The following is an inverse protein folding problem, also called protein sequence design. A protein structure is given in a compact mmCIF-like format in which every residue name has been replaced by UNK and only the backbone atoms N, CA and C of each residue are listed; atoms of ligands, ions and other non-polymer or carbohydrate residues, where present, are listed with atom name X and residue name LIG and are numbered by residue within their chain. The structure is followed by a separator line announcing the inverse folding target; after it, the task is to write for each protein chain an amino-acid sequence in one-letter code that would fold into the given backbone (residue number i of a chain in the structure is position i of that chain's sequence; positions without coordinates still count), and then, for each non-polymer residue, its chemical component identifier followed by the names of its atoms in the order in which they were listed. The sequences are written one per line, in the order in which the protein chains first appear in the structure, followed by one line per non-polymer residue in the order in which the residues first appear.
data_IF_217739554951
#
_entry.id   IF_217739554951
#
_cell.length_a   1.000
_cell.length_b   1.000
_cell.length_c   1.000
_cell.angle_alpha   90.00
_cell.angle_beta   90.00
_cell.angle_gamma   90.00
#
_symmetry.space_group_name_H-M   'P 1'
#
loop_
_entity.id
_entity.type
_entity.pdbx_description
1 polymer ?
#
# COMPACT_ATOMS: atom_id res chain seq x y z
N UNK A 1 22.29 -38.03 -3.26
CA UNK A 1 21.18 -37.26 -2.30
C UNK A 1 20.11 -36.68 -3.75
N UNK A 2 18.63 -36.85 -3.63
CA UNK A 2 18.10 -36.18 -4.14
C UNK A 2 17.56 -35.25 -4.22
N UNK A 3 18.02 -34.33 -5.24
CA UNK A 3 17.28 -32.67 -5.20
C UNK A 3 15.83 -32.68 -5.14
N UNK A 4 15.45 -32.27 -3.80
CA UNK A 4 13.56 -31.74 -3.63
C UNK A 4 13.83 -30.86 -4.21
N UNK A 5 12.97 -30.87 -5.33
CA UNK A 5 12.61 -29.69 -6.11
C UNK A 5 11.48 -29.02 -4.83
N UNK A 6 11.72 -28.34 -4.41
CA UNK A 6 10.68 -27.12 -3.57
C UNK A 6 9.75 -26.66 -4.21
N UNK A 7 8.12 -27.52 -4.16
CA UNK A 7 7.16 -26.70 -4.92
C UNK A 7 6.43 -25.58 -4.35
N UNK A 8 6.43 -24.36 -5.26
CA UNK A 8 5.91 -23.20 -5.31
C UNK A 8 4.75 -22.69 -5.07
N UNK A 9 4.09 -22.32 -3.86
CA UNK A 9 2.94 -21.70 -3.33
C UNK A 9 2.32 -20.96 -4.23
N UNK A 10 1.29 -21.29 -4.83
CA UNK A 10 0.79 -19.95 -5.64
C UNK A 10 0.62 -18.99 -4.81
N UNK A 11 0.64 -17.30 -5.74
CA UNK A 11 0.55 -16.21 -4.97
C UNK A 11 1.86 -15.68 -4.52
N UNK A 12 3.13 -15.61 -4.37
CA UNK A 12 4.10 -15.30 -4.25
C UNK A 12 4.38 -14.51 -5.55
N UNK A 13 4.23 -12.96 -5.49
CA UNK A 13 4.69 -12.23 -6.32
C UNK A 13 6.03 -11.36 -6.32
N UNK A 14 7.10 -12.61 -6.54
CA UNK A 14 8.51 -12.53 -7.02
C UNK A 14 8.93 -11.99 -5.61
N UNK A 15 8.68 -12.54 -3.86
CA UNK A 15 8.83 -12.28 -3.04
C UNK A 15 9.99 -13.56 -2.34
N UNK A 16 11.05 -13.95 -2.63
CA UNK A 16 11.27 -15.57 -2.45
C UNK A 16 11.27 -16.37 -1.38
N UNK A 17 11.30 -17.39 -1.74
CA UNK A 17 11.05 -18.81 -0.58
C UNK A 17 12.17 -18.82 0.24
N UNK A 18 13.40 -17.88 0.13
CA UNK A 18 14.63 -17.93 0.95
C UNK A 18 14.42 -16.82 2.37
N UNK A 19 13.88 -17.52 3.65
CA UNK A 19 14.09 -16.34 5.15
C UNK A 19 12.28 -16.09 4.64
N UNK A 20 11.80 -16.52 4.17
CA UNK A 20 10.46 -16.38 4.33
C UNK A 20 9.38 -17.07 5.38
N UNK A 21 10.40 -18.42 6.20
CA UNK A 21 9.50 -19.20 6.67
C UNK A 21 9.52 -18.81 8.23
N UNK A 22 8.68 -19.11 9.19
CA UNK A 22 9.02 -18.72 10.25
C UNK A 22 9.68 -20.25 11.31
N UNK A 23 10.22 -21.28 10.20
CA UNK A 23 10.96 -22.42 11.19
C UNK A 23 12.63 -22.20 10.91
N UNK A 24 13.35 -21.96 10.14
CA UNK A 24 14.13 -22.02 9.87
C UNK A 24 15.19 -20.67 11.12
N UNK A 25 16.13 -21.76 11.83
CA UNK A 25 16.57 -20.53 12.87
C UNK A 25 17.84 -19.97 12.34
N UNK A 26 18.03 -18.83 13.01
CA UNK A 26 19.12 -18.02 12.35
C UNK A 26 20.62 -19.37 12.32
N UNK A 27 21.31 -18.36 11.13
CA UNK A 27 22.56 -19.42 10.89
C UNK A 27 23.60 -18.68 11.97
N UNK A 28 25.15 -19.36 11.81
CA UNK A 28 25.86 -18.81 12.92
C UNK A 28 26.51 -16.76 12.31
N UNK A 29 25.96 -16.88 10.89
CA UNK A 29 26.70 -15.73 11.00
C UNK A 29 25.59 -14.25 10.90
N UNK A 30 24.32 -14.94 10.88
CA UNK A 30 23.39 -14.17 11.07
C UNK A 30 22.93 -13.94 13.20
N UNK A 31 23.31 -14.85 13.62
CA UNK A 31 23.60 -14.90 15.17
C UNK A 31 24.60 -14.00 15.76
N UNK A 32 25.77 -14.34 14.74
CA UNK A 32 26.89 -12.81 14.94
C UNK A 32 26.81 -11.28 14.82
N UNK A 33 26.11 -11.51 13.42
CA UNK A 33 25.77 -9.95 13.17
C UNK A 33 24.54 -9.08 13.91
N UNK A 34 23.23 -10.32 14.41
CA UNK A 34 22.63 -9.55 15.47
C UNK A 34 23.04 -9.51 17.00
N UNK A 35 23.84 -10.20 17.29
CA UNK A 35 24.36 -10.24 18.62
C UNK A 35 24.68 -8.47 19.22
N UNK A 36 24.52 -8.02 20.32
CA UNK A 36 24.50 -7.18 21.20
C UNK A 36 24.08 -6.04 20.51
N UNK A 37 23.37 -5.97 19.42
CA UNK A 37 22.47 -5.52 18.80
C UNK A 37 20.68 -5.06 19.55
N UNK A 38 20.63 -3.65 19.82
CA UNK A 38 19.29 -3.41 20.68
C UNK A 38 18.01 -3.89 19.55
N UNK A 39 17.38 -4.66 20.30
CA UNK A 39 16.36 -5.54 20.13
C UNK A 39 14.80 -4.57 19.27
N UNK A 40 14.74 -3.38 20.29
CA UNK A 40 14.07 -2.79 19.13
C UNK A 40 14.22 -1.85 17.96
N UNK A 41 15.13 -1.50 18.40
CA UNK A 41 16.00 -1.19 16.72
C UNK A 41 15.74 -2.24 15.81
N UNK A 42 15.86 -3.04 15.95
CA UNK A 42 15.91 -4.08 14.90
C UNK A 42 14.80 -4.23 14.69
N UNK A 43 13.45 -4.52 15.64
CA UNK A 43 12.36 -4.44 15.04
C UNK A 43 11.60 -3.23 14.40
N UNK A 44 12.02 -1.91 14.88
CA UNK A 44 11.65 -1.24 13.85
C UNK A 44 12.19 -1.26 12.67
N UNK A 45 13.76 -1.40 12.68
CA UNK A 45 13.78 -1.84 10.84
C UNK A 45 12.99 -2.87 10.30
N UNK A 46 12.57 -3.93 11.38
CA UNK A 46 12.33 -5.04 10.07
C UNK A 46 10.68 -4.70 10.33
N UNK A 47 9.63 -3.71 11.00
CA UNK A 47 8.57 -3.48 10.61
C UNK A 47 8.84 -2.03 9.23
N UNK A 48 9.46 -1.63 9.10
CA UNK A 48 10.31 -0.52 8.16
C UNK A 48 10.32 -1.28 6.71
N UNK A 49 11.33 -2.13 6.96
CA UNK A 49 11.55 -3.39 5.87
C UNK A 49 10.05 -3.77 5.60
N UNK A 50 9.17 -4.38 6.30
CA UNK A 50 7.82 -4.86 5.75
C UNK A 50 6.98 -3.92 5.20
N UNK A 51 7.19 -3.12 5.86
CA UNK A 51 5.98 -1.63 5.40
C UNK A 51 6.86 -1.35 3.87
N UNK A 52 8.03 -1.39 3.71
CA UNK A 52 8.34 -0.84 2.47
C UNK A 52 8.06 -2.23 1.17
N UNK A 53 7.95 -3.47 1.68
CA UNK A 53 8.59 -4.41 1.16
C UNK A 53 7.05 -4.62 0.29
N UNK A 54 5.63 -4.41 1.35
CA UNK A 54 4.51 -4.25 1.42
C UNK A 54 3.83 -3.77 0.58
N UNK A 55 4.27 -2.11 0.43
CA UNK A 55 4.16 -0.77 -0.15
C UNK A 55 3.24 -1.15 -1.51
N UNK A 56 2.09 -1.34 -1.40
CA UNK A 56 1.62 -1.49 -2.55
C UNK A 56 1.37 -0.31 -3.49
N UNK A 57 1.79 0.17 -4.35
CA UNK A 57 1.40 1.51 -5.20
C UNK A 57 0.30 1.10 -5.80
N UNK A 58 -0.45 2.25 -6.13
CA UNK A 58 -1.83 2.42 -6.33
C UNK A 58 -2.96 3.37 -5.47
N UNK A 59 -4.33 3.38 -6.23
CA UNK A 59 -5.36 4.21 -5.12
C UNK A 59 -5.60 3.93 -4.03
N UNK A 60 -5.12 4.60 -2.92
CA UNK A 60 -5.55 4.41 -1.74
C UNK A 60 -7.05 4.23 -1.63
N UNK A 61 -7.55 3.19 -0.86
CA UNK A 61 -9.25 3.32 -1.00
C UNK A 61 -9.57 3.74 -0.06
N UNK A 62 -10.42 4.41 0.14
CA UNK A 62 -11.67 5.38 0.99
C UNK A 62 -11.06 6.94 0.83
N UNK A 63 -10.08 7.28 0.38
CA UNK A 63 -9.16 8.41 0.34
C UNK A 63 -9.58 9.34 -1.18
N UNK A 64 -11.08 9.45 -1.35
CA UNK A 64 -11.31 9.89 -2.58
C UNK A 64 -11.71 11.35 -2.20
N UNK A 65 -10.78 12.34 -3.22
CA UNK A 65 -10.85 13.97 -3.53
C UNK A 65 -11.40 14.44 -4.35
N UNK A 66 -12.03 16.05 -4.31
CA UNK A 66 -12.60 17.11 -5.77
C UNK A 66 -11.14 17.68 -5.84
N UNK A 67 -11.41 17.77 -7.35
CA UNK A 67 -10.14 18.72 -7.56
C UNK A 67 -11.20 19.78 -8.85
N UNK A 68 -10.71 20.87 -8.86
CA UNK A 68 -11.42 22.11 -9.56
C UNK A 68 -10.06 21.58 -10.68
N UNK A 69 -10.59 21.46 -12.60
CA UNK A 69 -9.87 21.48 -13.02
C UNK A 69 -10.16 22.66 -14.47
N UNK A 70 -11.29 23.09 -13.91
CA UNK A 70 -11.18 24.58 -14.24
C UNK A 70 -11.89 25.35 -13.73
N UNK A 71 -10.86 26.64 -12.97
CA UNK A 71 -11.90 27.68 -11.99
C UNK A 71 -13.29 27.81 -12.17
N UNK A 72 -14.12 27.99 -10.98
CA UNK A 72 -15.14 27.95 -10.91
C UNK A 72 -16.36 27.46 -12.35
N UNK A 73 -16.13 26.13 -13.28
CA UNK A 73 -16.35 25.53 -14.06
C UNK A 73 -16.85 24.10 -14.40
N UNK A 74 -15.79 23.46 -13.60
CA UNK A 74 -15.25 22.19 -13.56
C UNK A 74 -14.73 21.87 -12.82
N UNK A 75 -15.27 20.46 -12.12
CA UNK A 75 -14.76 19.95 -11.05
C UNK A 75 -14.43 18.64 -11.17
N UNK A 76 -13.33 17.60 -10.63
CA UNK A 76 -13.77 16.36 -11.23
C UNK A 76 -13.43 15.42 -9.52
N UNK A 77 -14.24 14.36 -9.70
CA UNK A 77 -13.86 12.99 -8.67
C UNK A 77 -12.76 12.61 -9.05
N UNK A 78 -11.50 12.77 -8.09
CA UNK A 78 -10.52 11.86 -7.99
C UNK A 78 -10.65 10.97 -6.69
N UNK A 79 -9.20 10.07 -6.98
CA UNK A 79 -8.64 9.11 -5.33
C UNK A 79 -7.07 9.69 -5.66
N UNK A 80 -6.68 9.76 -4.60
CA UNK A 80 -5.23 9.65 -3.81
C UNK A 80 -4.45 8.34 -4.26
N UNK A 81 -3.58 8.46 -4.78
CA UNK A 81 -2.54 7.25 -5.37
C UNK A 81 -1.22 7.02 -4.42
N UNK A 82 -1.02 6.30 -3.79
CA UNK A 82 0.41 5.67 -3.48
C UNK A 82 1.32 5.69 -4.42
N UNK A 83 1.57 6.94 -5.45
CA UNK A 83 3.12 6.67 -6.38
C UNK A 83 3.06 8.13 -6.56
N UNK A 84 4.32 8.55 -6.56
CA UNK A 84 5.13 9.26 -6.56
C UNK A 84 5.51 10.17 -7.60
N UNK A 85 4.87 9.10 -9.06
CA UNK A 85 4.91 9.60 -10.44
C UNK A 85 3.16 9.95 -10.60
N UNK A 86 2.48 9.58 -10.24
CA UNK A 86 1.11 9.82 -10.02
C UNK A 86 0.42 9.75 -8.63
N UNK A 87 0.21 10.81 -8.23
CA UNK A 87 -0.20 11.18 -6.84
C UNK A 87 -1.61 10.68 -6.72
N UNK A 88 -2.30 11.53 -7.87
CA UNK A 88 -3.51 11.12 -7.90
C UNK A 88 -4.49 10.56 -9.47
N UNK A 89 -4.94 9.97 -8.99
CA UNK A 89 -6.19 10.08 -10.37
C UNK A 89 -7.10 10.13 -10.77
N UNK A 90 -7.66 11.52 -11.62
CA UNK A 90 -9.09 11.92 -11.70
C UNK A 90 -9.53 10.75 -12.57
N UNK A 91 -10.92 10.78 -11.60
CA UNK A 91 -12.02 10.16 -12.88
C UNK A 91 -12.82 11.09 -13.82
N UNK A 92 -12.21 10.43 -15.40
CA UNK A 92 -13.03 11.65 -16.43
C UNK A 92 -14.49 11.71 -16.49
N UNK A 93 -14.96 10.26 -16.23
CA UNK A 93 -16.23 10.23 -16.37
C UNK A 93 -17.21 10.57 -14.96
N UNK A 94 -16.38 11.52 -14.11
CA UNK A 94 -17.06 12.08 -13.09
C UNK A 94 -16.68 13.47 -12.60
N UNK A 95 -16.96 14.02 -13.91
CA UNK A 95 -17.10 15.65 -14.06
C UNK A 95 -18.22 16.46 -13.99
N UNK A 96 -18.25 17.46 -12.78
CA UNK A 96 -19.35 18.65 -12.35
C UNK A 96 -19.27 19.81 -12.59
N UNK A 97 -19.99 20.53 -12.49
CA UNK A 97 -20.60 22.16 -12.47
C UNK A 97 -20.56 22.61 -11.24
N UNK A 98 -20.17 21.71 -10.43
CA UNK A 98 -19.84 22.40 -9.10
C UNK A 98 -19.18 21.78 -8.00
N UNK A 99 -18.57 22.42 -7.08
CA UNK A 99 -17.97 21.37 -5.93
C UNK A 99 -18.72 20.65 -4.91
N UNK A 100 -19.80 20.71 -4.97
CA UNK A 100 -20.72 20.30 -3.91
C UNK A 100 -21.36 18.92 -4.48
N UNK A 101 -21.62 18.97 -5.77
CA UNK A 101 -22.48 17.67 -6.51
C UNK A 101 -20.87 16.75 -6.69
N UNK A 102 -19.87 16.84 -6.96
CA UNK A 102 -18.22 16.29 -7.18
C UNK A 102 -18.26 15.80 -5.51
N UNK A 103 -18.69 16.30 -4.29
CA UNK A 103 -18.34 15.84 -3.23
C UNK A 103 -19.26 15.00 -3.19
N UNK A 104 -20.29 14.88 -2.98
CA UNK A 104 -21.50 13.85 -2.85
C UNK A 104 -21.59 12.75 -3.60
N UNK A 105 -21.19 12.81 -4.62
CA UNK A 105 -20.47 11.80 -5.48
C UNK A 105 -19.34 11.18 -4.89
N UNK A 106 -18.33 11.59 -5.10
CA UNK A 106 -17.67 11.44 -4.01
C UNK A 106 -18.04 10.11 -2.20
N UNK A 107 -18.81 10.73 -1.63
CA UNK A 107 -19.06 10.28 -0.61
C UNK A 107 -20.11 9.05 -1.08
N UNK A 108 -20.44 9.24 -1.78
CA UNK A 108 -21.26 8.27 -2.66
C UNK A 108 -20.37 6.73 -2.77
N UNK A 109 -19.36 6.98 -3.64
CA UNK A 109 -18.31 6.34 -4.12
C UNK A 109 -18.01 5.39 -2.71
N UNK A 110 -17.53 6.50 -1.76
CA UNK A 110 -16.65 5.55 -0.77
C UNK A 110 -17.99 4.96 -0.05
N UNK A 111 -19.34 5.06 -0.04
CA UNK A 111 -20.28 4.43 0.42
C UNK A 111 -20.71 3.21 -0.35
N UNK A 112 -20.58 3.12 -1.44
CA UNK A 112 -21.08 2.24 -2.40
C UNK A 112 -19.68 1.25 -2.54
N UNK A 113 -18.71 1.39 -2.30
CA UNK A 113 -17.35 0.73 -2.02
C UNK A 113 -17.39 -0.01 -0.69
N UNK A 114 -17.97 0.57 0.36
CA UNK A 114 -17.94 -0.02 1.39
C UNK A 114 -16.43 0.19 1.88
N UNK A 115 -15.21 1.36 1.24
CA UNK A 115 -13.99 1.35 1.66
C UNK A 115 -13.88 2.36 2.83
N UNK A 116 -12.64 2.01 3.40
CA UNK A 116 -12.28 2.85 4.62
C UNK A 116 -11.19 3.49 4.49
N UNK A 117 -10.89 4.83 4.15
CA UNK A 117 -9.29 5.37 4.44
C UNK A 117 -8.71 4.33 5.23
N UNK A 118 -7.35 4.27 5.19
CA UNK A 118 -6.40 3.45 5.92
C UNK A 118 -6.15 4.19 7.28
N UNK A 119 -6.51 3.93 8.33
CA UNK A 119 -6.07 4.57 9.36
C UNK A 119 -4.42 4.75 9.86
N UNK A 120 -4.23 6.31 10.04
CA UNK A 120 -2.62 6.09 10.22
C UNK A 120 -2.20 5.45 11.22
N UNK A 121 -1.18 4.61 10.93
CA UNK A 121 -0.39 3.66 12.08
C UNK A 121 -0.38 5.25 13.54
N UNK A 122 -0.91 5.32 14.40
CA UNK A 122 -0.72 5.76 15.61
C UNK A 122 0.15 4.96 16.38
#
# INVERSE_FOLDING_TARGET
MTEELIGRPEGTDGKAILGSDNKTSLNQLEKEALNNLDADKINEIAKCLFVLNNRKYGPIPGAYMVMCTKPGKEWCVGQLNADRAKPFVLFEDKVFSSAEDAQKEAEKIKKDRGESAPRRCT
#
